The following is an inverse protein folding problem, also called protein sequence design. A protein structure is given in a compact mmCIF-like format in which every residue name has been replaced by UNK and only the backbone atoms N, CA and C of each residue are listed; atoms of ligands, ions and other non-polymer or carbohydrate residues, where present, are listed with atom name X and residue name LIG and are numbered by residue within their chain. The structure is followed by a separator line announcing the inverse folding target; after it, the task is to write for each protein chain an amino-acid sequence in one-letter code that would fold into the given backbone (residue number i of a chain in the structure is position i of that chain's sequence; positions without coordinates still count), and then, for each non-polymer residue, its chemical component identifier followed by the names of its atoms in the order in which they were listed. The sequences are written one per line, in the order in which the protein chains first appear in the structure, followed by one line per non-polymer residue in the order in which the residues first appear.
data_IF_117512677034
#
_entry.id   IF_117512677034
#
_cell.length_a   1.000
_cell.length_b   1.000
_cell.length_c   1.000
_cell.angle_alpha   90.00
_cell.angle_beta   90.00
_cell.angle_gamma   90.00
#
_symmetry.space_group_name_H-M   'P 1'
#
loop_
_entity.id
_entity.type
_entity.pdbx_description
1 polymer ?
#
# COMPACT_ATOMS: atom_id res chain seq x y z
N UNK A 1 11.91 9.99 -14.14
CA UNK A 1 11.16 9.64 -12.75
C UNK A 1 10.22 9.57 -13.34
N UNK A 2 8.99 8.19 -12.76
CA UNK A 2 7.55 7.95 -12.68
C UNK A 2 7.13 8.28 -11.56
N UNK A 3 6.54 9.56 -11.25
CA UNK A 3 5.63 9.43 -10.14
C UNK A 3 5.14 8.78 -9.12
N UNK A 4 4.85 8.19 -8.22
CA UNK A 4 3.85 7.44 -7.61
C UNK A 4 2.63 8.55 -7.83
N UNK A 5 1.48 7.07 -7.74
CA UNK A 5 -0.05 7.70 -8.22
C UNK A 5 -0.69 7.31 -7.21
N UNK A 6 -1.92 8.08 -6.14
CA UNK A 6 -2.64 7.38 -5.06
C UNK A 6 -4.22 7.58 -6.66
N UNK A 7 -5.07 6.67 -6.38
CA UNK A 7 -6.24 7.10 -6.86
C UNK A 7 -7.46 6.29 -5.61
N UNK A 8 -8.49 6.86 -5.62
CA UNK A 8 -9.26 6.52 -4.39
C UNK A 8 -10.79 7.04 -4.79
N UNK A 9 -11.66 6.01 -5.21
CA UNK A 9 -12.72 6.06 -5.44
C UNK A 9 -13.83 6.32 -4.35
N UNK A 10 -13.16 5.80 -3.02
CA UNK A 10 -13.93 5.55 -1.90
C UNK A 10 -13.95 4.50 -1.16
N UNK A 11 -13.91 3.72 -2.28
CA UNK A 11 -13.95 1.98 -1.95
C UNK A 11 -12.50 1.43 -1.06
N UNK A 12 -11.72 1.31 -2.79
CA UNK A 12 -10.43 0.83 -2.57
C UNK A 12 -9.50 1.53 -3.34
N UNK A 13 -8.49 2.43 -2.28
CA UNK A 13 -7.03 2.86 -2.31
C UNK A 13 -6.68 2.21 -3.58
N UNK A 14 -5.92 2.52 -4.80
CA UNK A 14 -5.29 2.41 -5.49
C UNK A 14 -4.36 3.26 -5.46
N UNK A 15 -2.70 2.40 -5.25
CA UNK A 15 -1.39 3.13 -5.16
C UNK A 15 -0.23 2.44 -6.20
N UNK A 16 -0.04 3.34 -6.95
CA UNK A 16 1.17 2.48 -8.07
C UNK A 16 2.20 3.55 -7.49
N UNK A 17 3.49 2.45 -7.45
CA UNK A 17 4.74 2.75 -6.71
C UNK A 17 5.36 2.25 -7.63
N UNK A 18 5.60 2.19 -9.16
CA UNK A 18 6.32 2.35 -10.65
C UNK A 18 7.36 3.08 -10.35
N UNK A 19 8.44 3.04 -10.57
CA UNK A 19 9.77 4.05 -10.47
C UNK A 19 10.05 4.85 -9.09
N UNK A 20 8.89 4.46 -7.75
CA UNK A 20 9.45 4.26 -7.09
C UNK A 20 10.93 3.56 -6.56
N UNK A 21 11.81 4.11 -5.84
CA UNK A 21 12.40 3.63 -4.68
C UNK A 21 12.15 2.37 -3.68
N UNK A 22 12.76 1.23 -3.46
CA UNK A 22 12.23 0.37 -2.38
C UNK A 22 11.76 1.17 -1.21
N UNK A 23 12.64 1.79 -0.52
CA UNK A 23 11.90 2.86 0.85
C UNK A 23 11.08 3.79 0.70
N UNK A 24 11.03 4.71 -0.58
CA UNK A 24 9.90 5.13 -0.81
C UNK A 24 8.68 4.58 -0.79
N UNK A 25 8.96 3.26 -2.20
CA UNK A 25 7.60 2.63 -1.69
C UNK A 25 7.10 1.61 -0.92
N UNK A 26 8.34 1.58 0.54
CA UNK A 26 7.60 0.42 1.40
C UNK A 26 6.80 1.95 2.89
N UNK A 27 7.48 3.22 2.45
CA UNK A 27 6.81 4.23 3.25
C UNK A 27 5.46 4.50 3.15
N UNK A 28 4.88 4.97 1.56
CA UNK A 28 4.17 5.19 0.93
C UNK A 28 3.22 3.80 1.64
N UNK A 29 3.51 2.62 1.16
CA UNK A 29 2.28 1.55 1.36
C UNK A 29 2.10 1.74 2.94
N UNK A 30 2.95 1.49 3.69
CA UNK A 30 2.75 1.99 5.10
C UNK A 30 1.73 3.17 5.96
N UNK A 31 1.70 4.32 4.97
CA UNK A 31 1.35 5.62 5.40
C UNK A 31 -0.20 5.21 4.90
N UNK A 32 -0.32 4.77 3.54
CA UNK A 32 -2.00 4.49 2.93
C UNK A 32 -2.54 3.04 3.47
N UNK A 33 -2.19 2.10 4.30
CA UNK A 33 -2.89 1.28 5.34
C UNK A 33 -2.85 1.73 6.29
N UNK A 34 -1.89 2.46 6.84
CA UNK A 34 -2.52 3.39 8.15
C UNK A 34 -4.04 3.66 7.85
N UNK A 35 -3.58 5.36 7.06
CA UNK A 35 -4.42 5.90 6.87
C UNK A 35 -5.92 5.59 6.13
N UNK A 36 -5.51 4.28 5.20
CA UNK A 36 -6.71 3.36 4.60
C UNK A 36 -7.93 2.82 6.20
N UNK A 37 -7.02 2.01 7.01
CA UNK A 37 -7.82 1.52 8.34
C UNK A 37 -8.50 2.75 8.89
N UNK A 38 -7.75 4.04 9.21
CA UNK A 38 -8.32 5.09 10.02
C UNK A 38 -9.43 5.68 9.30
N UNK A 39 -9.77 5.86 8.21
CA UNK A 39 -10.94 5.97 7.44
C UNK A 39 -11.64 4.96 7.05
N UNK A 40 -11.98 3.23 7.65
CA UNK A 40 -12.36 2.88 7.46
C UNK A 40 -12.85 2.03 6.05
N UNK A 41 -11.68 1.70 5.21
CA UNK A 41 -11.69 1.26 3.84
C UNK A 41 -11.13 -0.45 4.58
N UNK A 42 -12.27 -1.27 3.32
CA UNK A 42 -11.94 -2.58 3.59
C UNK A 42 -10.58 -3.08 2.99
N UNK A 43 -10.10 -2.49 2.24
CA UNK A 43 -8.81 -3.22 1.47
C UNK A 43 -8.07 -1.96 0.95
N UNK A 44 -6.53 -2.06 0.62
CA UNK A 44 -6.16 -1.66 -0.42
C UNK A 44 -5.27 -2.44 -1.66
N UNK A 45 -4.64 -1.56 -2.71
CA UNK A 45 -4.55 -2.28 -3.96
C UNK A 45 -2.89 -1.38 -4.00
N UNK A 46 -1.93 -2.30 -4.00
CA UNK A 46 -0.40 -1.95 -4.16
C UNK A 46 0.00 -2.28 -5.46
N UNK A 47 0.12 -1.51 -6.30
CA UNK A 47 1.14 -1.92 -7.46
C UNK A 47 2.48 -1.42 -7.74
N UNK A 48 3.07 -2.48 -7.86
CA UNK A 48 4.11 -2.34 -7.85
C UNK A 48 5.31 -2.78 -9.66
N UNK A 49 4.55 -2.76 -10.18
CA UNK A 49 4.72 -3.78 -10.96
C UNK A 49 5.82 -4.32 -11.33
N UNK A 50 6.06 -5.14 -12.82
CA UNK A 50 6.91 -5.86 -13.11
C UNK A 50 8.55 -5.55 -12.90
N UNK A 51 8.58 -5.18 -11.96
CA UNK A 51 10.25 -5.09 -11.75
C UNK A 51 11.17 -5.61 -11.94
N UNK A 52 11.50 -5.72 -13.37
CA UNK A 52 12.93 -6.17 -13.65
C UNK A 52 14.16 -5.77 -13.29
N UNK A 53 14.57 -6.20 -11.62
CA UNK A 53 15.22 -5.75 -11.23
C UNK A 53 16.39 -6.78 -11.70
N UNK A 54 17.38 -6.35 -11.36
CA UNK A 54 18.65 -6.64 -11.72
C UNK A 54 19.04 -8.16 -10.56
N UNK A 55 19.27 -9.21 -10.99
CA UNK A 55 19.21 -10.07 -9.73
C UNK A 55 20.34 -9.68 -9.00
N UNK A 56 19.98 -9.92 -7.61
CA UNK A 56 20.55 -9.92 -6.49
C UNK A 56 20.02 -8.50 -5.72
N UNK A 57 19.55 -7.96 -6.69
CA UNK A 57 18.34 -6.62 -5.65
C UNK A 57 17.50 -6.38 -4.82
N UNK A 58 16.99 -6.17 -3.61
CA UNK A 58 15.60 -5.90 -3.09
C UNK A 58 15.03 -5.38 -4.38
N UNK A 59 13.82 -5.79 -4.41
CA UNK A 59 12.64 -5.19 -4.82
C UNK A 59 11.41 -4.95 -4.36
N UNK A 60 11.07 -3.81 -5.19
CA UNK A 60 9.38 -3.65 -4.09
C UNK A 60 8.66 -4.63 -3.92
N UNK A 61 8.61 -5.53 -4.48
CA UNK A 61 7.57 -6.80 -4.28
C UNK A 61 8.01 -7.53 -3.31
N UNK A 62 9.33 -7.92 -3.04
CA UNK A 62 10.17 -8.52 -2.24
C UNK A 62 10.16 -7.95 -0.78
N UNK A 63 10.18 -6.85 -0.93
CA UNK A 63 10.15 -5.95 0.53
C UNK A 63 8.39 -5.34 0.69
N UNK A 64 7.39 -5.32 -0.05
CA UNK A 64 6.23 -5.61 0.69
C UNK A 64 5.78 -6.63 1.15
N UNK A 65 6.62 -7.82 0.39
CA UNK A 65 6.02 -8.91 0.68
C UNK A 65 6.55 -9.09 2.76
N UNK A 66 8.24 -8.86 2.91
CA UNK A 66 8.53 -8.75 3.88
C UNK A 66 8.21 -7.92 4.96
N UNK A 67 7.45 -6.27 4.38
CA UNK A 67 6.60 -5.82 5.63
C UNK A 67 5.27 -6.53 5.93
N UNK A 68 4.19 -7.12 5.02
CA UNK A 68 3.04 -7.34 5.47
C UNK A 68 3.35 -8.96 6.06
N UNK A 69 4.73 -9.48 5.96
CA UNK A 69 4.42 -10.63 7.10
C UNK A 69 5.64 -10.42 8.37
N UNK A 70 5.76 -9.35 8.14
CA UNK A 70 6.36 -8.72 9.57
C UNK A 70 5.04 -8.64 10.78
N UNK A 71 5.35 -8.68 11.41
CA UNK A 71 4.62 -8.23 12.87
C UNK A 71 4.47 -6.59 12.68
N UNK A 72 4.87 -5.79 11.94
CA UNK A 72 4.84 -4.58 12.27
C UNK A 72 3.41 -3.64 11.78
N UNK A 73 2.90 -4.87 10.62
CA UNK A 73 1.20 -4.01 10.01
C UNK A 73 0.44 -5.30 10.80
N UNK A 74 0.64 -5.79 12.00
CA UNK A 74 -0.45 -6.63 12.34
C UNK A 74 -1.77 -6.35 12.86
N UNK A 75 -1.90 -5.06 13.38
CA UNK A 75 -2.69 -4.40 13.74
C UNK A 75 -3.34 -3.86 13.19
N UNK A 76 -3.10 -3.43 11.46
CA UNK A 76 -3.93 -2.82 10.34
C UNK A 76 -4.17 -3.90 9.40
N UNK A 77 -3.75 -5.48 9.33
CA UNK A 77 -3.64 -6.32 7.87
C UNK A 77 -4.31 -7.44 8.36
N UNK A 78 -5.79 -7.51 7.79
CA UNK A 78 -6.18 -9.12 8.13
C UNK A 78 -5.52 -10.36 6.90
N UNK A 79 -5.14 -9.80 6.07
CA UNK A 79 -4.51 -10.84 4.85
C UNK A 79 -4.02 -9.82 3.67
N UNK A 80 -3.67 -10.43 2.83
CA UNK A 80 -2.62 -10.09 1.65
C UNK A 80 -2.99 -10.89 0.73
N UNK A 81 -3.49 -10.83 -0.70
CA UNK A 81 -3.10 -11.37 -1.69
C UNK A 81 -2.27 -10.82 -2.99
N UNK A 82 -1.05 -12.05 -2.98
CA UNK A 82 0.05 -11.51 -3.91
C UNK A 82 -0.40 -12.32 -5.11
N UNK A 83 0.20 -10.70 -6.11
CA UNK A 83 0.14 -10.99 -8.04
C UNK A 83 1.15 -10.39 -8.51
N UNK A 84 1.36 -10.83 -9.27
CA UNK A 84 2.10 -10.49 -10.33
C UNK A 84 2.20 -9.00 -10.80
N UNK A 85 2.83 -8.35 -10.65
CA UNK A 85 2.55 -6.80 -10.64
C UNK A 85 1.76 -5.68 -9.81
N UNK A 86 0.91 -6.43 -8.97
CA UNK A 86 0.14 -5.63 -7.81
C UNK A 86 0.17 -6.71 -6.34
N UNK A 87 -0.80 -6.44 -5.12
CA UNK A 87 -0.61 -7.19 -4.40
C UNK A 87 -1.83 -6.15 -3.66
N UNK A 88 -3.41 -7.08 -3.22
CA UNK A 88 -4.18 -6.46 -2.65
C UNK A 88 -3.99 -6.62 -0.74
N UNK A 89 -4.44 -5.46 -0.31
CA UNK A 89 -4.01 -6.00 1.45
C UNK A 89 -5.74 -5.83 2.00
N UNK A 90 -5.88 -6.53 2.41
CA UNK A 90 -7.03 -6.78 3.39
C UNK A 90 -6.76 -6.26 4.98
N UNK A 91 -7.75 -5.03 5.08
CA UNK A 91 -7.71 -4.31 6.14
C UNK A 91 -8.59 -5.11 7.50
N UNK A 92 -7.97 -4.80 8.52
CA UNK A 92 -8.02 -5.14 9.96
C UNK A 92 -9.72 -3.88 10.08
N UNK A 93 -10.97 -3.73 10.24
CA UNK A 93 -12.16 -3.52 10.37
C UNK A 93 -11.95 -2.41 11.58
N UNK A 94 -11.92 -1.15 12.17
CA UNK A 94 -11.82 -0.95 13.52
C UNK A 94 -13.25 -0.26 14.07
N UNK A 95 -13.79 -0.49 13.88
CA UNK A 95 -15.20 0.02 14.10
C UNK A 95 -16.04 0.30 12.87
N UNK A 96 -17.22 0.83 13.13
CA UNK A 96 -18.10 1.11 11.87
C UNK A 96 -17.83 2.56 11.64
N UNK A 97 -16.91 3.29 11.52
CA UNK A 97 -15.91 4.35 11.24
C UNK A 97 -16.23 5.06 9.39
N UNK A 98 -16.88 4.94 8.83
CA UNK A 98 -16.51 5.47 7.30
C UNK A 98 -16.58 6.90 7.58
N UNK A 99 -15.11 7.04 7.05
CA UNK A 99 -14.92 8.37 6.58
C UNK A 99 -14.58 9.11 5.83
N UNK A 100 -16.32 9.76 4.93
CA UNK A 100 -16.09 9.52 3.27
C UNK A 100 -14.99 11.09 2.98
N UNK A 101 -14.30 10.85 1.48
CA UNK A 101 -13.57 11.82 0.89
C UNK A 101 -12.39 11.04 1.06
N UNK A 102 -11.59 11.43 -0.70
CA UNK A 102 -10.78 10.65 -1.13
C UNK A 102 -9.31 10.65 -0.52
N UNK A 103 -8.93 10.03 -0.53
CA UNK A 103 -6.65 9.89 -0.17
C UNK A 103 -6.33 10.93 -1.00
N UNK A 104 -5.25 11.80 -1.03
CA UNK A 104 -4.62 11.72 -1.78
C UNK A 104 -3.33 11.47 -1.75
N UNK A 105 -1.92 11.38 -2.56
CA UNK A 105 -0.70 11.60 -2.21
C UNK A 105 -0.25 12.41 -0.94
N UNK A 106 -0.64 13.57 -0.64
CA UNK A 106 -0.18 14.41 0.07
C UNK A 106 -0.32 14.13 1.42
N UNK A 107 -1.90 13.61 1.66
CA UNK A 107 -2.08 12.93 2.79
C UNK A 107 -1.24 11.80 3.25
N UNK A 108 -0.85 11.20 2.58
CA UNK A 108 -0.03 9.84 3.15
C UNK A 108 1.38 10.15 3.37
N UNK A 109 2.02 11.28 2.37
CA UNK A 109 3.48 11.49 2.40
C UNK A 109 3.97 12.11 3.44
N UNK A 110 2.87 12.98 4.10
CA UNK A 110 2.70 14.08 5.47
C UNK A 110 3.18 13.57 6.63
N UNK A 111 2.69 12.33 6.47
CA UNK A 111 1.95 11.29 7.79
C UNK A 111 3.47 10.61 8.94
#
# INVERSE_FOLDING_TARGET
MMNPRLTDDGIRPELDLHGCTVNEALKLARQLIIESVRRGRDSVRLIHGKSTSTPGNRTIKSALTELIDSSELALHVSGAFKSEGHMIIALRRRGNRHIPGRMTLRNISHS
#
